data_IF_072958778343
#
_entry.id   IF_072958778343
#
_cell.length_a   1.000
_cell.length_b   1.000
_cell.length_c   1.000
_cell.angle_alpha   90.00
_cell.angle_beta   90.00
_cell.angle_gamma   90.00
#
_symmetry.space_group_name_H-M   'P 1'
#
loop_
_entity.id
_entity.type
_entity.pdbx_description
1 polymer ?
#
# COMPACT_ATOMS: atom_id res chain seq x y z
N UNK A 1 -18.23 0.51 -16.83
CA UNK A 1 -17.60 1.82 -17.22
C UNK A 1 -18.11 2.36 -18.57
N UNK A 2 -18.83 1.75 -19.90
CA UNK A 2 -19.52 1.92 -21.04
C UNK A 2 -20.98 2.18 -20.87
N UNK A 3 -21.68 1.96 -19.93
CA UNK A 3 -22.87 2.00 -19.68
C UNK A 3 -23.69 0.82 -19.71
N UNK A 4 -22.44 -0.53 -20.14
CA UNK A 4 -23.55 -1.70 -19.91
C UNK A 4 -23.35 -2.41 -18.31
N UNK A 5 -24.59 -3.29 -18.65
CA UNK A 5 -24.46 -4.19 -17.21
C UNK A 5 -23.10 -5.07 -17.03
N UNK A 6 -22.51 -5.38 -16.38
CA UNK A 6 -21.22 -6.14 -16.43
C UNK A 6 -22.12 -7.85 -16.12
N UNK A 7 -21.21 -8.35 -17.14
CA UNK A 7 -21.87 -9.84 -17.60
C UNK A 7 -21.49 -10.97 -16.78
N UNK A 8 -20.56 -10.01 -15.44
CA UNK A 8 -20.23 -11.49 -14.47
C UNK A 8 -20.52 -10.75 -13.17
N UNK A 9 -21.41 -11.28 -12.37
CA UNK A 9 -21.86 -10.53 -11.02
C UNK A 9 -20.48 -10.55 -10.13
N UNK A 10 -20.55 -9.69 -9.17
CA UNK A 10 -20.18 -9.44 -8.24
C UNK A 10 -20.82 -9.05 -6.96
N UNK A 11 -20.82 -9.33 -5.79
CA UNK A 11 -21.10 -9.34 -4.60
C UNK A 11 -20.06 -8.55 -3.53
N UNK A 12 -19.95 -8.01 -3.27
CA UNK A 12 -19.17 -7.26 -1.68
C UNK A 12 -19.95 -7.08 -0.44
N UNK A 13 -19.76 -7.84 0.17
CA UNK A 13 -20.14 -7.39 1.77
C UNK A 13 -19.23 -6.55 2.82
N UNK A 14 -19.95 -5.66 3.02
CA UNK A 14 -19.21 -4.39 4.33
C UNK A 14 -19.54 -5.14 5.49
N UNK A 15 -19.05 -5.04 5.90
CA UNK A 15 -18.71 -4.94 7.73
C UNK A 15 -17.68 -4.10 8.65
N UNK A 16 -17.46 -4.09 9.58
CA UNK A 16 -16.97 -3.39 10.51
C UNK A 16 -17.05 -3.59 12.17
N UNK A 17 -15.76 -3.75 12.72
CA UNK A 17 -15.66 -4.18 13.82
C UNK A 17 -14.77 -2.92 14.72
N UNK A 18 -15.13 -2.71 15.97
CA UNK A 18 -14.27 -1.91 16.51
C UNK A 18 -12.36 -1.06 15.84
N UNK A 19 -11.89 -2.04 15.46
CA UNK A 19 -10.49 -2.35 14.62
C UNK A 19 -10.52 -2.16 13.38
N UNK A 20 -11.03 -2.37 12.74
CA UNK A 20 -10.99 -2.99 11.20
C UNK A 20 -12.35 -2.88 10.43
N UNK A 21 -12.35 -2.36 8.96
CA UNK A 21 -13.09 -2.45 7.91
C UNK A 21 -13.21 -3.62 7.31
N UNK A 22 -13.95 -4.14 7.19
CA UNK A 22 -13.86 -6.08 6.12
C UNK A 22 -14.75 -5.55 5.31
N UNK A 23 -14.05 -6.24 4.00
CA UNK A 23 -14.79 -6.26 2.80
C UNK A 23 -14.86 -8.25 2.49
N UNK A 24 -15.91 -8.69 1.94
CA UNK A 24 -16.12 -10.22 1.82
C UNK A 24 -16.48 -10.22 0.38
N UNK A 25 -15.82 -10.44 -0.64
CA UNK A 25 -16.20 -10.82 -2.40
C UNK A 25 -16.36 -12.20 -2.57
N UNK A 26 -17.80 -12.25 -3.49
CA UNK A 26 -17.71 -12.87 -3.90
C UNK A 26 -18.01 -12.60 -5.42
N UNK A 27 -17.07 -13.25 -6.36
CA UNK A 27 -17.07 -12.70 -7.70
C UNK A 27 -17.48 -13.71 -8.51
N UNK A 28 -18.40 -14.05 -9.02
CA UNK A 28 -18.61 -15.18 -9.81
C UNK A 28 -18.61 -15.06 -11.48
N UNK A 29 -17.79 -15.93 -12.30
CA UNK A 29 -17.19 -15.72 -13.84
C UNK A 29 -18.27 -16.77 -14.29
N UNK A 30 -18.73 -16.72 -15.40
CA UNK A 30 -19.39 -17.26 -16.35
C UNK A 30 -18.43 -18.61 -16.88
N UNK A 31 -17.25 -18.39 -16.57
CA UNK A 31 -16.31 -19.25 -17.15
C UNK A 31 -15.08 -20.08 -16.25
N UNK A 32 -15.66 -20.12 -14.63
CA UNK A 32 -14.88 -20.13 -13.84
C UNK A 32 -13.27 -20.55 -13.73
N UNK A 33 -13.00 -21.44 -14.45
CA UNK A 33 -12.16 -22.26 -15.16
C UNK A 33 -10.99 -21.54 -16.08
N UNK A 34 -11.40 -19.88 -16.69
CA UNK A 34 -10.99 -19.25 -17.16
C UNK A 34 -10.63 -17.93 -16.33
N UNK A 35 -10.74 -17.96 -15.24
CA UNK A 35 -9.84 -16.97 -14.18
C UNK A 35 -9.20 -17.25 -13.62
N UNK A 36 -8.36 -15.94 -14.29
CA UNK A 36 -6.45 -15.76 -14.55
C UNK A 36 -6.47 -15.30 -12.88
N UNK A 37 -5.46 -15.90 -12.16
CA UNK A 37 -4.83 -15.65 -10.96
C UNK A 37 -2.91 -16.56 -10.81
N UNK A 38 -2.25 -15.70 -10.80
CA UNK A 38 -0.91 -15.76 -10.50
C UNK A 38 -0.56 -15.66 -8.46
N UNK A 39 0.73 -16.74 -8.29
CA UNK A 39 0.83 -16.10 -7.00
C UNK A 39 2.31 -15.22 -7.57
N UNK A 40 1.94 -13.98 -7.46
CA UNK A 40 3.18 -12.82 -7.22
C UNK A 40 3.45 -12.47 -6.10
N UNK A 41 4.20 -11.76 -6.41
CA UNK A 41 5.13 -10.35 -5.70
C UNK A 41 3.65 -9.63 -5.52
N UNK A 42 3.68 -8.80 -4.13
CA UNK A 42 2.86 -8.06 -3.80
C UNK A 42 2.91 -6.17 -4.80
N UNK A 43 2.11 -5.75 -5.16
CA UNK A 43 1.71 -4.73 -6.12
C UNK A 43 1.95 -4.90 -7.47
N UNK A 44 1.77 -6.65 -7.95
CA UNK A 44 2.27 -7.49 -9.08
C UNK A 44 0.97 -8.26 -9.17
N UNK A 45 -0.31 -7.49 -8.92
CA UNK A 45 -1.37 -8.47 -9.85
C UNK A 45 -1.62 -7.69 -11.23
N UNK A 46 -1.62 -6.84 -11.95
CA UNK A 46 -1.48 -5.98 -13.08
C UNK A 46 -2.43 -7.14 -14.12
N UNK A 47 -1.58 -8.14 -13.99
CA UNK A 47 -2.29 -9.34 -15.14
C UNK A 47 -3.11 -10.18 -14.63
N UNK A 48 -3.52 -10.40 -13.59
CA UNK A 48 -4.24 -11.11 -12.99
C UNK A 48 -6.19 -10.62 -12.87
N UNK A 49 -7.11 -11.48 -12.69
CA UNK A 49 -8.21 -10.99 -12.49
C UNK A 49 -8.03 -10.47 -10.66
N UNK A 50 -8.85 -9.50 -10.62
CA UNK A 50 -8.65 -8.51 -9.29
C UNK A 50 -9.91 -7.79 -8.92
N UNK A 51 -10.29 -7.89 -7.70
CA UNK A 51 -11.47 -6.56 -7.15
C UNK A 51 -10.41 -5.34 -6.53
N UNK A 52 -10.82 -4.11 -6.22
CA UNK A 52 -10.16 -3.02 -6.32
C UNK A 52 -11.05 -2.41 -5.04
N UNK A 53 -11.30 -2.22 -3.86
CA UNK A 53 -12.05 -1.23 -3.14
C UNK A 53 -11.23 0.30 -3.29
N UNK A 54 -11.99 1.17 -3.25
CA UNK A 54 -11.77 2.79 -3.10
C UNK A 54 -12.47 2.75 -2.00
N UNK A 55 -11.48 3.44 -0.74
CA UNK A 55 -12.32 4.39 0.10
C UNK A 55 -11.60 5.53 0.56
N UNK A 56 -12.42 6.54 0.78
CA UNK A 56 -12.35 7.67 0.88
C UNK A 56 -12.95 8.31 2.51
N UNK A 57 -12.13 8.00 3.14
CA UNK A 57 -12.25 8.15 4.63
C UNK A 57 -12.77 9.63 5.35
N UNK A 58 -12.71 10.55 4.10
CA UNK A 58 -12.77 12.00 4.52
C UNK A 58 -14.12 12.37 3.92
N UNK A 59 -14.25 11.61 2.52
CA UNK A 59 -15.71 11.94 2.05
C UNK A 59 -15.49 13.17 1.23
N UNK A 60 -14.51 13.41 0.86
CA UNK A 60 -14.28 14.98 -0.06
C UNK A 60 -13.82 14.79 -1.15
N UNK A 61 -14.24 13.28 -1.82
CA UNK A 61 -14.24 12.59 -3.74
C UNK A 61 -12.85 13.24 -3.77
N UNK A 62 -11.84 13.55 -3.21
CA UNK A 62 -10.69 14.16 -4.10
C UNK A 62 -9.35 13.24 -3.51
N UNK A 63 -8.89 12.62 -2.59
CA UNK A 63 -8.62 11.09 -2.90
C UNK A 63 -9.18 10.07 -2.00
N UNK A 64 -8.89 8.82 -2.60
CA UNK A 64 -8.78 7.89 -1.53
C UNK A 64 -8.08 6.53 -1.56
N UNK A 65 -7.68 5.93 -0.28
CA UNK A 65 -7.12 4.66 -0.54
C UNK A 65 -7.64 3.66 -1.45
N UNK A 66 -7.11 2.85 -1.88
CA UNK A 66 -7.04 1.51 -2.60
C UNK A 66 -6.64 0.09 -2.25
N UNK A 67 -7.64 -0.86 -2.25
CA UNK A 67 -6.85 -1.93 -1.92
C UNK A 67 -7.18 -3.02 -3.00
N UNK A 68 -6.56 -3.79 -3.79
CA UNK A 68 -6.42 -4.11 -5.01
C UNK A 68 -6.08 -6.26 -4.11
N UNK A 69 -7.22 -6.87 -4.50
CA UNK A 69 -6.60 -8.72 -4.54
C UNK A 69 -6.88 -9.05 -5.63
N UNK A 70 -6.33 -10.23 -5.67
CA UNK A 70 -6.34 -10.99 -6.52
C UNK A 70 -7.09 -12.18 -6.12
N UNK A 71 -7.26 -13.46 -7.50
CA UNK A 71 -8.17 -15.02 -6.33
C UNK A 71 -7.31 -15.47 -5.20
N UNK A 72 -5.95 -15.30 -5.42
CA UNK A 72 -5.01 -15.96 -4.35
C UNK A 72 -5.03 -15.03 -3.24
N UNK A 73 -5.75 -13.94 -3.23
CA UNK A 73 -5.21 -12.78 -2.38
C UNK A 73 -4.33 -11.72 -2.02
N UNK A 74 -3.38 -12.18 -2.94
CA UNK A 74 -1.99 -11.53 -3.67
C UNK A 74 -2.56 -10.17 -3.76
N UNK A 75 -1.72 -8.80 -2.99
CA UNK A 75 -2.48 -7.31 -2.48
C UNK A 75 -1.68 -6.35 -3.49
N UNK A 76 -2.43 -5.39 -3.85
CA UNK A 76 -1.98 -3.92 -4.30
C UNK A 76 -2.53 -2.89 -3.82
N UNK A 77 -1.94 -1.79 -3.12
CA UNK A 77 -2.54 -1.04 -2.95
C UNK A 77 -1.77 0.43 -2.77
N UNK A 78 -1.97 1.47 -2.69
CA UNK A 78 -1.99 2.80 -2.57
C UNK A 78 -2.61 3.93 -2.18
N UNK A 79 -2.83 4.95 -2.82
CA UNK A 79 -3.35 6.09 -2.75
C UNK A 79 -4.07 6.63 -4.70
N UNK A 80 -5.59 6.56 -5.02
CA UNK A 80 -5.90 7.50 -5.68
C UNK A 80 -6.20 9.05 -5.53
N UNK A 81 -5.80 9.58 -6.34
CA UNK A 81 -5.72 11.08 -6.00
C UNK A 81 -6.47 11.62 -7.27
N UNK A 82 -7.96 12.63 -7.86
CA UNK A 82 -8.23 13.43 -8.04
C UNK A 82 -7.40 14.60 -8.86
N UNK A 83 -7.71 15.05 -10.27
CA UNK A 83 -6.41 15.47 -10.66
C UNK A 83 -5.69 15.07 -11.78
N UNK A 84 -5.58 15.61 -12.87
CA UNK A 84 -4.81 15.32 -13.87
C UNK A 84 -5.07 14.27 -14.67
N UNK A 85 -4.44 14.09 -16.05
CA UNK A 85 -5.34 13.06 -17.34
C UNK A 85 -3.98 12.00 -16.66
N UNK A 86 -4.81 10.41 -16.39
CA UNK A 86 -3.62 9.14 -16.38
C UNK A 86 -3.92 8.91 -17.78
N UNK A 87 -3.14 8.68 -18.45
CA UNK A 87 -3.12 7.48 -19.91
C UNK A 87 -3.22 6.34 -19.94
N UNK A 88 -2.64 5.92 -18.57
CA UNK A 88 -2.41 4.44 -17.85
C UNK A 88 -3.73 3.89 -17.65
N UNK A 89 -5.10 4.82 -16.39
CA UNK A 89 -6.36 3.92 -16.38
C UNK A 89 -7.32 4.44 -17.14
N UNK A 90 -7.04 5.53 -18.36
CA UNK A 90 -7.93 6.19 -19.32
C UNK A 90 -9.25 6.77 -18.32
N UNK A 91 -8.57 7.39 -16.96
CA UNK A 91 -9.82 8.08 -16.54
C UNK A 91 -8.47 9.19 -15.72
N UNK A 92 -9.56 10.38 -15.28
CA UNK A 92 -9.24 10.95 -14.40
C UNK A 92 -7.97 10.88 -13.09
N UNK A 93 -7.55 11.38 -12.94
CA UNK A 93 -6.82 10.99 -11.34
C UNK A 93 -5.40 10.58 -11.69
N UNK A 94 -4.69 10.48 -10.79
CA UNK A 94 -3.37 9.91 -10.63
C UNK A 94 -3.30 8.72 -9.41
N UNK A 95 -2.70 7.44 -9.51
CA UNK A 95 -2.29 6.63 -8.63
C UNK A 95 -1.18 6.25 -7.79
N UNK A 96 -0.72 6.68 -6.60
CA UNK A 96 0.21 6.53 -6.32
C UNK A 96 0.53 4.84 -5.24
N UNK A 97 1.30 4.11 -5.69
CA UNK A 97 1.53 2.98 -5.24
C UNK A 97 2.88 2.74 -4.30
N UNK A 98 3.78 3.96 -4.10
CA UNK A 98 4.42 3.96 -2.80
C UNK A 98 4.30 3.81 -1.53
N UNK A 99 3.32 4.11 -1.58
CA UNK A 99 2.95 3.87 -0.02
C UNK A 99 2.79 2.14 0.56
N UNK A 100 3.10 1.95 0.66
CA UNK A 100 2.67 0.32 1.84
C UNK A 100 1.78 0.16 2.68
N UNK A 101 0.17 -0.09 2.85
CA UNK A 101 -0.38 0.01 4.16
C UNK A 101 -0.09 -1.50 5.09
N UNK A 102 -0.73 -1.57 5.97
CA UNK A 102 -0.96 -2.79 6.48
C UNK A 102 -2.32 -3.24 6.83
N UNK A 103 -2.19 -4.41 6.23
CA UNK A 103 -3.79 -5.15 5.94
C UNK A 103 -3.38 -6.18 5.40
N UNK A 104 -4.61 -7.13 5.01
CA UNK A 104 -4.43 -8.58 5.55
C UNK A 104 -5.61 -8.61 4.11
N UNK A 105 -5.32 -9.66 3.60
CA UNK A 105 -6.24 -10.57 2.35
C UNK A 105 -6.04 -12.08 2.55
N UNK A 106 -7.32 -12.95 2.03
CA UNK A 106 -7.02 -14.17 1.14
C UNK A 106 -8.40 -14.56 0.66
N UNK A 107 -7.80 -15.01 -0.80
CA UNK A 107 -8.47 -15.19 -2.27
C UNK A 107 -8.35 -16.90 -2.47
N UNK A 108 -9.39 -17.40 -2.80
CA UNK A 108 -9.52 -18.89 -3.21
C UNK A 108 -10.55 -18.97 -4.44
N UNK A 109 -9.85 -19.39 -5.63
CA UNK A 109 -10.87 -20.13 -6.82
C UNK A 109 -12.02 -20.72 -6.02
N UNK A 110 -13.01 -20.80 -6.82
CA UNK A 110 -14.41 -21.21 -6.46
C UNK A 110 -14.83 -22.20 -7.58
N UNK A 111 -15.45 -22.81 -7.74
CA UNK A 111 -16.68 -23.68 -8.70
C UNK A 111 -17.43 -22.79 -9.52
N UNK A 112 -17.46 -21.33 -9.04
CA UNK A 112 -18.26 -20.69 -9.50
C UNK A 112 -17.74 -19.31 -10.32
N UNK A 113 -16.20 -19.07 -9.86
CA UNK A 113 -15.48 -18.12 -9.70
C UNK A 113 -14.62 -18.12 -8.95
N UNK A 114 -14.57 -17.43 -7.90
CA UNK A 114 -13.71 -16.42 -6.64
C UNK A 114 -14.32 -16.08 -5.81
N UNK A 115 -13.46 -16.22 -4.91
CA UNK A 115 -13.96 -15.24 -2.93
C UNK A 115 -12.71 -14.67 -2.72
N UNK A 116 -12.87 -13.71 -2.43
CA UNK A 116 -11.50 -12.67 -1.30
C UNK A 116 -12.40 -12.16 -0.19
N UNK A 117 -11.54 -12.10 0.81
CA UNK A 117 -11.44 -11.42 1.93
C UNK A 117 -10.76 -10.15 2.34
N UNK A 118 -11.02 -9.16 2.77
CA UNK A 118 -10.19 -8.07 2.88
C UNK A 118 -10.24 -7.80 4.25
N UNK A 119 -9.33 -7.55 5.05
CA UNK A 119 -9.52 -6.73 6.68
C UNK A 119 -8.59 -5.34 6.42
N UNK A 120 -9.21 -4.15 6.59
CA UNK A 120 -7.80 -2.94 6.46
C UNK A 120 -8.10 -2.26 7.95
N UNK A 121 -7.21 -2.63 8.97
CA UNK A 121 -7.29 -2.23 10.03
C UNK A 121 -7.39 -0.43 10.45
N UNK A 122 -8.57 -0.33 10.88
CA UNK A 122 -8.22 1.13 11.08
C UNK A 122 -6.95 2.17 11.26
N UNK A 123 -6.35 1.67 12.55
CA UNK A 123 -4.68 2.39 12.36
C UNK A 123 -3.90 2.47 11.03
N UNK A 124 -4.08 1.81 10.06
CA UNK A 124 -3.53 2.00 8.98
C UNK A 124 -4.22 3.04 8.11
N UNK A 125 -5.14 3.74 8.37
CA UNK A 125 -5.93 4.34 8.06
C UNK A 125 -5.56 5.68 8.19
N UNK A 126 -5.84 6.61 7.74
CA UNK A 126 -6.36 7.78 8.34
C UNK A 126 -7.18 8.65 8.22
N UNK A 127 -8.41 8.82 8.80
CA UNK A 127 -10.06 9.37 8.84
C UNK A 127 -10.39 10.76 9.38
N UNK A 128 -11.03 11.48 9.27
CA UNK A 128 -12.08 12.52 10.07
C UNK A 128 -12.11 12.10 11.38
N UNK A 129 -12.54 13.30 11.82
CA UNK A 129 -12.75 13.26 13.15
C UNK A 129 -14.63 13.42 13.18
N UNK A 130 -15.47 12.91 14.43
CA UNK A 130 -16.28 12.73 14.20
C UNK A 130 -17.41 11.51 15.04
N UNK A 131 -18.16 11.74 15.98
CA UNK A 131 -19.31 10.96 16.22
C UNK A 131 -19.77 9.73 15.58
N UNK A 132 -20.27 10.31 14.13
CA UNK A 132 -20.78 9.71 13.15
C UNK A 132 -20.14 10.16 12.11
N UNK A 133 -19.58 9.08 11.61
CA UNK A 133 -18.92 9.14 10.18
C UNK A 133 -19.49 8.91 8.70
N UNK A 134 -19.15 9.53 7.68
CA UNK A 134 -19.41 9.07 6.57
C UNK A 134 -18.31 9.00 5.58
N UNK A 135 -18.12 8.06 5.09
CA UNK A 135 -16.89 7.25 3.74
C UNK A 135 -17.06 7.09 2.32
N UNK A 136 -16.52 7.40 1.45
CA UNK A 136 -16.97 7.04 0.08
C UNK A 136 -16.40 5.81 -0.19
N UNK A 137 -16.94 5.26 -0.71
CA UNK A 137 -17.18 3.86 -1.52
C UNK A 137 -16.89 3.61 -3.09
N UNK A 138 -16.37 2.91 -3.23
CA UNK A 138 -16.50 2.07 -4.78
C UNK A 138 -15.63 0.95 -4.83
N UNK A 139 -16.04 0.38 -5.39
CA UNK A 139 -15.38 -1.32 -6.28
C UNK A 139 -15.58 -1.41 -7.41
N UNK A 140 -14.36 -1.98 -7.71
CA UNK A 140 -13.76 -1.95 -9.62
C UNK A 140 -13.67 -3.49 -9.55
N UNK A 141 -14.22 -4.16 -10.13
CA UNK A 141 -13.62 -5.72 -10.66
C UNK A 141 -13.26 -5.69 -11.87
N UNK A 142 -11.88 -6.29 -12.21
CA UNK A 142 -11.07 -6.79 -13.63
C UNK A 142 -11.04 -7.80 -13.93
N UNK A 143 -12.36 -7.93 -15.18
CA UNK A 143 -11.71 -9.48 -15.36
C UNK A 143 -10.84 -9.35 -16.93
N UNK A 144 -9.68 -10.17 -16.74
CA UNK A 144 -8.49 -9.68 -17.50
C UNK A 144 -8.89 -10.50 -18.60
N UNK A 145 -9.42 -11.62 -18.84
CA UNK A 145 -9.81 -12.61 -19.80
C UNK A 145 -10.81 -11.69 -21.17
N UNK A 146 -11.15 -10.37 -20.59
CA UNK A 146 -12.52 -10.08 -21.28
C UNK A 146 -12.12 -8.42 -21.14
N UNK A 147 -10.97 -8.19 -20.56
CA UNK A 147 -10.82 -6.81 -20.41
C UNK A 147 -11.79 -5.94 -19.81
N UNK A 148 -12.86 -6.48 -19.25
CA UNK A 148 -14.15 -5.24 -18.60
C UNK A 148 -13.08 -4.63 -16.77
N UNK A 149 -13.22 -3.76 -17.24
CA UNK A 149 -13.62 -3.14 -16.07
C UNK A 149 -15.13 -2.66 -15.31
N UNK A 150 -15.51 -3.41 -14.21
CA UNK A 150 -16.99 -3.19 -14.22
C UNK A 150 -17.07 -2.88 -12.57
N UNK A 151 -17.96 -1.49 -12.17
CA UNK A 151 -17.99 -0.55 -11.01
C UNK A 151 -19.10 -0.85 -10.01
N UNK A 152 -19.15 -0.68 -9.02
CA UNK A 152 -20.16 -0.40 -8.05
C UNK A 152 -21.44 0.21 -8.66
N UNK A 153 -20.50 1.54 -8.92
CA UNK A 153 -21.40 2.93 -9.38
C UNK A 153 -21.44 3.08 -10.89
N UNK A 154 -22.80 3.34 -11.19
CA UNK A 154 -22.22 3.93 -12.83
C UNK A 154 -21.16 4.74 -13.03
N UNK A 155 -20.14 4.20 -13.19
CA UNK A 155 -19.08 5.27 -13.54
C UNK A 155 -18.70 5.28 -14.98
N UNK A 156 -18.71 6.93 -15.49
CA UNK A 156 -18.47 7.25 -16.60
C UNK A 156 -17.05 7.46 -17.09
N UNK A 157 -16.28 7.00 -18.17
CA UNK A 157 -14.77 7.35 -18.08
C UNK A 157 -14.74 8.85 -18.32
N UNK A 158 -15.41 9.17 -19.30
CA UNK A 158 -15.79 10.87 -19.81
C UNK A 158 -15.96 11.63 -18.65
N UNK A 159 -16.54 11.79 -17.71
CA UNK A 159 -16.34 12.29 -16.48
C UNK A 159 -14.91 12.60 -15.85
N UNK A 160 -15.31 13.80 -15.64
CA UNK A 160 -13.96 14.64 -15.02
C UNK A 160 -13.51 13.94 -13.60
N UNK A 161 -13.95 13.52 -13.24
CA UNK A 161 -14.14 12.78 -11.34
C UNK A 161 -13.97 10.91 -11.52
N UNK A 162 -13.30 10.55 -11.00
CA UNK A 162 -13.55 8.93 -10.60
C UNK A 162 -14.58 8.92 -9.13
N UNK A 163 -14.08 9.88 -8.15
CA UNK A 163 -14.17 9.76 -6.78
C UNK A 163 -15.42 10.25 -6.89
N UNK A 164 -15.40 11.61 -7.81
CA UNK A 164 -16.98 12.18 -7.72
C UNK A 164 -18.20 11.50 -7.65
N UNK A 165 -18.00 10.17 -8.37
CA UNK A 165 -18.80 9.27 -8.96
C UNK A 165 -19.19 7.89 -7.76
N UNK A 166 -18.05 8.10 -7.02
CA UNK A 166 -18.35 7.20 -5.85
C UNK A 166 -19.67 6.99 -4.83
N UNK A 167 -20.60 6.02 -4.48
CA UNK A 167 -21.32 5.57 -3.17
C UNK A 167 -21.04 6.28 -2.17
N UNK A 168 -21.55 6.15 -0.85
CA UNK A 168 -21.17 6.28 0.26
C UNK A 168 -21.56 4.94 1.33
N UNK A 169 -20.96 5.19 2.49
CA UNK A 169 -21.59 4.24 3.40
C UNK A 169 -20.90 5.45 4.84
N UNK A 170 -22.64 5.07 5.14
CA UNK A 170 -22.59 5.73 6.59
C UNK A 170 -22.94 5.17 8.00
N UNK A 171 -23.11 5.75 8.96
CA UNK A 171 -23.11 4.99 10.06
C UNK A 171 -21.84 4.73 10.73
N UNK A 172 -20.60 4.67 10.32
CA UNK A 172 -19.70 4.16 10.87
C UNK A 172 -19.69 5.11 11.96
N UNK A 173 -19.40 4.51 13.42
CA UNK A 173 -19.13 4.81 14.52
C UNK A 173 -18.71 3.78 15.78
N UNK A 174 -17.90 4.57 16.83
CA UNK A 174 -17.48 3.24 17.84
C UNK A 174 -16.95 2.99 17.29
N UNK A 175 -15.60 3.59 16.69
CA UNK A 175 -14.39 3.24 16.14
C UNK A 175 -13.10 4.01 16.82
N UNK A 176 -11.97 3.10 17.41
CA UNK A 176 -11.23 3.83 18.33
C UNK A 176 -10.23 4.45 16.88
N UNK A 177 -9.39 5.90 17.28
CA UNK A 177 -8.02 5.90 16.44
C UNK A 177 -7.29 5.15 17.97
N UNK A 178 -6.55 3.98 17.32
CA UNK A 178 -5.73 3.08 18.02
C UNK A 178 -4.35 3.93 17.27
N UNK A 179 -3.34 3.20 19.27
CA UNK A 179 -2.26 3.21 18.68
C UNK A 179 -1.47 2.37 17.51
N UNK A 180 -0.86 3.52 16.35
CA UNK A 180 -0.47 2.51 15.80
C UNK A 180 0.56 1.75 15.69
N UNK A 181 0.66 0.53 16.74
CA UNK A 181 1.68 -0.43 16.61
C UNK A 181 2.13 -1.24 15.67
N UNK A 182 3.00 -1.26 15.07
CA UNK A 182 3.14 -2.39 14.04
C UNK A 182 4.45 -3.05 14.38
N UNK A 183 4.83 -4.45 14.08
CA UNK A 183 5.95 -5.26 14.56
C UNK A 183 6.08 -6.22 13.33
N UNK A 184 7.09 -6.21 12.65
CA UNK A 184 7.52 -7.01 11.18
C UNK A 184 8.26 -7.49 11.72
N UNK A 185 8.83 -8.78 12.16
CA UNK A 185 10.06 -9.46 12.43
C UNK A 185 10.66 -9.99 10.64
N UNK A 186 11.64 -10.13 10.99
CA UNK A 186 11.96 -10.82 9.35
C UNK A 186 13.39 -11.80 10.15
N UNK A 187 13.19 -12.85 8.99
CA UNK A 187 14.49 -13.76 9.53
C UNK A 187 14.93 -14.38 7.92
N UNK A 188 16.52 -13.89 8.07
CA UNK A 188 16.96 -13.94 6.12
C UNK A 188 18.09 -15.23 6.82
N UNK A 189 18.48 -16.04 5.62
CA UNK A 189 19.08 -17.40 5.58
C UNK A 189 19.43 -16.93 4.32
N UNK A 190 21.13 -17.15 4.34
CA UNK A 190 21.58 -17.55 3.14
C UNK A 190 23.11 -18.34 3.54
N UNK A 191 22.97 -19.15 2.09
CA UNK A 191 24.14 -19.97 1.99
C UNK A 191 24.98 -19.50 1.14
N UNK A 192 26.05 -19.07 0.81
CA UNK A 192 27.19 -18.59 0.46
C UNK A 192 27.63 -19.85 -0.47
N UNK A 193 28.15 -19.72 -1.88
CA UNK A 193 28.31 -20.65 -2.71
C UNK A 193 29.53 -20.00 -3.63
N UNK A 194 30.62 -20.70 -4.09
CA UNK A 194 31.76 -20.57 -4.43
C UNK A 194 31.79 -21.82 -5.23
N UNK A 195 31.89 -21.82 -6.59
CA UNK A 195 32.63 -22.66 -7.54
C UNK A 195 34.27 -22.33 -7.70
N UNK A 196 34.85 -23.87 -7.30
CA UNK A 196 35.87 -24.23 -7.41
C UNK A 196 36.60 -24.56 -8.58
N UNK A 197 37.83 -24.06 -9.29
CA UNK A 197 38.20 -24.07 -10.37
C UNK A 197 38.17 -25.72 -10.91
N UNK A 198 38.24 -26.83 -9.94
CA UNK A 198 37.90 -27.83 -10.12
C UNK A 198 36.46 -28.69 -10.90
N UNK A 199 35.95 -27.21 -10.29
CA UNK A 199 34.20 -28.04 -10.97
C UNK A 199 33.33 -28.45 -9.60
N UNK A 200 33.88 -28.46 -8.52
CA UNK A 200 32.70 -28.50 -7.44
C UNK A 200 32.73 -27.62 -7.33
N UNK A 201 31.00 -27.82 -6.66
CA UNK A 201 30.51 -26.30 -5.51
C UNK A 201 30.98 -26.14 -4.29
N UNK A 202 31.53 -25.59 -3.88
CA UNK A 202 31.90 -24.98 -2.20
C UNK A 202 30.91 -24.63 -1.60
N UNK A 203 30.58 -24.74 -0.59
CA UNK A 203 29.37 -24.36 -0.02
C UNK A 203 29.66 -23.50 1.29
N UNK A 204 29.71 -22.92 1.67
CA UNK A 204 30.40 -21.84 2.71
C UNK A 204 29.26 -22.08 4.05
N UNK A 205 29.04 -21.62 5.33
CA UNK A 205 28.42 -21.83 6.28
C UNK A 205 27.39 -21.13 6.23
N UNK A 206 25.94 -21.62 6.52
CA UNK A 206 24.57 -20.98 6.49
C UNK A 206 24.87 -19.88 7.60
N UNK A 207 24.25 -18.55 7.18
CA UNK A 207 24.10 -17.21 7.85
C UNK A 207 22.74 -17.06 7.79
N UNK A 208 22.84 -16.67 9.20
CA UNK A 208 21.24 -16.45 9.42
C UNK A 208 21.31 -15.26 10.49
N UNK A 209 20.19 -14.38 9.77
CA UNK A 209 19.83 -13.03 10.27
C UNK A 209 18.59 -12.83 10.89
N UNK A 210 18.70 -12.00 11.76
CA UNK A 210 16.82 -11.54 12.33
C UNK A 210 16.88 -10.23 12.16
N UNK A 211 15.78 -9.66 11.43
CA UNK A 211 15.75 -8.09 11.42
C UNK A 211 14.16 -8.06 11.87
N UNK A 212 13.61 -7.02 12.05
CA UNK A 212 12.69 -6.29 11.98
C UNK A 212 12.45 -4.60 12.20
N UNK A 213 10.87 -4.61 11.48
CA UNK A 213 10.29 -3.11 11.67
C UNK A 213 9.57 -2.85 13.17
N UNK A 214 9.95 -2.27 13.84
CA UNK A 214 9.09 -1.61 14.50
C UNK A 214 8.50 0.17 14.10
N UNK A 215 6.81 0.30 14.56
CA UNK A 215 6.41 1.43 14.34
C UNK A 215 5.38 1.65 15.69
N UNK A 216 5.37 3.00 16.30
CA UNK A 216 4.58 3.60 17.40
C UNK A 216 4.60 4.71 17.24
N UNK A 217 3.07 4.77 16.15
CA UNK A 217 2.18 5.91 16.14
C UNK A 217 1.10 6.40 17.09
N UNK A 218 1.19 7.51 17.51
CA UNK A 218 0.29 8.19 18.96
C UNK A 218 -0.27 9.35 17.60
N UNK A 219 -1.57 9.94 18.24
CA UNK A 219 -2.26 10.93 17.67
C UNK A 219 -1.66 11.84 17.00
N UNK A 220 -0.37 12.57 17.52
CA UNK A 220 0.64 13.40 16.48
C UNK A 220 2.13 13.32 16.88
N UNK A 221 2.60 11.73 17.28
CA UNK A 221 3.65 11.41 17.04
C UNK A 221 3.74 10.16 16.40
N UNK A 222 4.74 9.77 15.52
CA UNK A 222 5.18 8.30 15.18
C UNK A 222 6.27 8.35 15.24
N UNK A 223 7.24 6.81 15.98
CA UNK A 223 7.90 6.39 16.67
C UNK A 223 8.49 4.90 15.50
N UNK A 224 9.76 5.41 14.58
CA UNK A 224 9.80 4.19 14.01
C UNK A 224 11.30 3.99 14.64
N UNK A 225 11.40 2.37 14.51
CA UNK A 225 12.88 1.84 14.30
C UNK A 225 12.48 0.78 13.92
N UNK A 226 14.15 0.32 12.86
CA UNK A 226 14.20 -1.07 12.58
C UNK A 226 15.47 -1.73 13.62
N UNK A 227 15.70 -3.06 13.38
CA UNK A 227 16.57 -4.10 14.50
C UNK A 227 17.63 -4.44 12.67
N UNK A 228 18.39 -4.38 13.23
CA UNK A 228 18.84 -5.04 11.85
C UNK A 228 18.87 -4.43 10.63
N UNK A 229 19.16 -3.05 10.21
CA UNK A 229 18.28 -3.17 8.75
C UNK A 229 19.67 -4.26 7.71
N UNK A 230 18.92 -4.82 6.73
CA UNK A 230 19.48 -5.16 5.82
C UNK A 230 20.10 -4.36 4.71
N UNK A 231 21.06 -4.32 4.85
CA UNK A 231 21.84 -2.97 3.93
C UNK A 231 22.59 -3.47 2.58
N UNK A 232 22.85 -5.02 2.51
CA UNK A 232 22.91 -5.48 1.05
C UNK A 232 21.87 -4.91 -0.19
N UNK A 233 20.94 -4.05 0.47
CA UNK A 233 20.05 -3.93 -0.91
C UNK A 233 20.13 -2.24 -0.78
N UNK A 234 20.91 -1.87 -0.52
CA UNK A 234 21.98 -0.51 -0.86
C UNK A 234 22.52 -0.99 -2.13
N UNK A 235 21.66 -0.09 -3.38
CA UNK A 235 22.63 -0.03 -4.74
C UNK A 235 23.48 0.57 -4.05
N UNK A 236 24.57 0.19 -4.35
CA UNK A 236 26.27 0.43 -4.22
C UNK A 236 26.29 1.47 -5.36
N UNK A 237 26.65 2.60 -4.83
CA UNK A 237 26.52 3.70 -6.13
C UNK A 237 27.00 3.17 -7.63
N UNK A 238 26.22 3.65 -8.87
CA UNK A 238 26.64 3.29 -9.67
C UNK A 238 27.27 4.86 -10.05
N UNK A 239 28.74 4.02 -9.93
CA UNK A 239 29.73 4.94 -10.50
C UNK A 239 29.35 5.79 -12.15
N UNK A 240 28.44 6.66 -12.35
CA UNK A 240 28.34 7.12 -13.30
C UNK A 240 29.26 8.09 -13.51
N UNK A 241 30.05 8.23 -15.35
CA UNK A 241 31.05 8.97 -15.61
C UNK A 241 29.91 10.15 -15.99
N UNK A 242 30.38 11.29 -14.99
CA UNK A 242 29.93 12.59 -15.42
C UNK A 242 30.75 13.42 -16.66
N UNK A 243 30.22 12.92 -17.71
CA UNK A 243 30.98 13.91 -18.63
C UNK A 243 29.56 14.48 -19.09
N UNK A 244 29.09 15.69 -19.09
CA UNK A 244 28.40 16.63 -19.55
C UNK A 244 26.98 16.77 -19.61
N UNK A 245 26.63 16.98 -18.48
CA UNK A 245 24.83 16.92 -18.05
C UNK A 245 24.69 18.19 -17.31
N UNK A 246 24.21 19.03 -17.18
CA UNK A 246 23.90 20.55 -16.75
C UNK A 246 22.29 20.62 -16.68
N UNK A 247 21.79 19.60 -15.47
CA UNK A 247 21.10 19.16 -15.45
C UNK A 247 21.30 18.18 -13.76
N UNK A 248 20.36 18.50 -12.41
CA UNK A 248 20.69 17.86 -11.48
C UNK A 248 19.86 16.33 -11.51
N UNK A 249 20.92 15.29 -11.29
CA UNK A 249 20.51 13.98 -10.87
C UNK A 249 19.43 13.98 -10.07
N UNK A 250 18.10 13.35 -10.06
CA UNK A 250 17.12 13.08 -9.22
C UNK A 250 16.84 11.89 -9.25
N UNK A 251 17.30 10.82 -8.58
CA UNK A 251 17.24 10.02 -7.81
C UNK A 251 15.74 10.06 -6.93
N UNK A 252 14.62 8.77 -7.12
CA UNK A 252 13.55 8.39 -6.69
C UNK A 252 14.26 8.07 -5.08
N UNK A 253 13.82 8.30 -4.17
CA UNK A 253 14.25 7.88 -2.76
C UNK A 253 13.21 7.21 -2.23
N UNK A 254 14.14 6.13 -1.98
CA UNK A 254 13.46 4.83 -1.53
C UNK A 254 13.32 4.59 0.14
N UNK A 255 13.57 4.66 1.11
CA UNK A 255 13.42 4.97 2.03
C UNK A 255 12.38 5.81 2.96
N UNK A 256 11.59 4.86 3.62
CA UNK A 256 10.59 5.88 4.39
C UNK A 256 10.75 6.72 5.15
N UNK A 257 11.88 7.03 5.54
CA UNK A 257 12.53 7.82 6.23
C UNK A 257 12.49 9.22 5.93
N UNK A 258 12.74 9.70 4.44
CA UNK A 258 12.84 10.69 4.24
C UNK A 258 11.65 11.71 2.98
N UNK A 259 10.72 10.17 3.07
CA UNK A 259 9.53 10.57 2.40
C UNK A 259 8.24 11.55 3.34
N UNK A 260 9.10 12.21 4.47
CA UNK A 260 7.76 12.51 5.74
C UNK A 260 8.28 14.00 5.53
N UNK A 261 9.70 14.45 5.04
CA UNK A 261 9.81 15.85 5.37
C UNK A 261 9.51 16.88 4.02
N UNK A 262 8.95 15.83 2.75
CA UNK A 262 9.13 17.41 2.20
C UNK A 262 7.50 18.11 1.99
N UNK A 263 6.30 17.90 2.50
CA UNK A 263 4.98 18.24 2.70
C UNK A 263 4.75 19.58 3.80
N UNK A 264 6.01 20.00 4.70
CA UNK A 264 6.04 20.89 5.82
C UNK A 264 6.80 21.98 5.66
N UNK A 265 5.98 23.27 5.21
CA UNK A 265 6.72 24.73 5.04
C UNK A 265 7.93 25.33 4.71
N UNK A 266 7.26 26.27 4.79
CA UNK A 266 8.00 27.69 3.71
C UNK A 266 8.80 28.85 4.50
N UNK A 267 9.85 28.43 5.60
CA UNK A 267 10.43 29.17 5.80
C UNK A 267 12.06 28.78 6.64
N UNK A 268 13.27 28.59 6.64
CA UNK A 268 14.00 28.82 7.24
C UNK A 268 14.87 29.63 8.23
N UNK A 269 15.18 29.36 9.10
CA UNK A 269 15.79 30.58 9.69
C UNK A 269 16.41 28.95 10.97
N UNK A 270 17.59 29.16 10.51
CA UNK A 270 18.86 28.04 11.03
C UNK A 270 19.58 29.04 12.04
N UNK A 271 19.23 28.36 13.22
CA UNK A 271 20.44 28.88 14.02
C UNK A 271 21.46 27.65 15.17
N UNK A 272 22.41 27.48 14.88
CA UNK A 272 23.32 26.11 15.29
C UNK A 272 24.17 26.66 16.30
N UNK A 273 24.06 25.78 17.85
CA UNK A 273 24.73 26.25 19.02
C UNK A 273 25.11 24.97 19.34
N UNK A 274 25.81 24.24 19.62
CA UNK A 274 26.93 22.99 20.12
C UNK A 274 26.82 23.55 21.52
N UNK A 275 26.20 22.31 22.28
CA UNK A 275 26.18 22.30 23.17
C UNK A 275 27.13 21.07 23.95
N UNK A 276 28.27 20.79 24.49
CA UNK A 276 28.82 19.83 25.04
C UNK A 276 27.93 19.82 26.13
N UNK A 277 27.46 18.39 26.32
CA UNK A 277 27.31 17.76 28.03
C UNK A 277 28.35 16.85 28.62
N UNK A 278 29.44 17.97 29.80
CA UNK A 278 30.06 16.89 31.08
C UNK A 278 29.57 17.12 31.94
N UNK A 279 29.43 16.09 32.64
CA UNK A 279 28.44 15.78 33.75
C UNK A 279 29.66 15.55 34.64
N UNK A 280 29.63 16.53 36.09
CA UNK A 280 30.21 16.68 37.10
C UNK A 280 29.41 16.23 38.12
N UNK A 281 29.45 15.67 38.99
CA UNK A 281 28.66 15.49 40.31
C UNK A 281 29.58 16.72 41.26
N UNK A 282 28.68 17.47 42.22
CA UNK A 282 29.18 17.90 43.54
C UNK A 282 28.50 17.05 44.31
N UNK A 283 29.67 16.28 45.46
CA UNK A 283 29.39 16.27 46.96
C UNK A 283 29.28 17.57 47.69
N UNK A 284 28.62 17.59 49.09
CA UNK A 284 28.46 18.34 50.02
C UNK A 284 30.12 19.39 50.00
N UNK A 285 30.03 20.69 50.84
CA UNK A 285 28.97 21.14 51.80
C UNK A 285 29.11 22.98 51.23
#
# INVERSE_FOLDING_TARGET
MDSRPAEDSTVVLVWYSPTAIHFGVLAYDRVPEGVRATVSDRDNIGSDDQVTVFLDTFNDRRRAYFFGVNPYGIQDDGVRSEGGFSTSSGMSGSTDRNPDFLWQSKGMKTDFGWVAEIRVPFKSLRWGGGEMLTWGLNVQRTTRRTGYDDTWTDVRRASASFLGQAGTITGIHDIKRGVVTELQPTLTAELPGTRSSNGTFDRGDVRTEIGGNFRLGFTQVTLDGTINPDFSQVESDAGLVTINERFALFFPERRPFFLEGIELSPRRTTWSTPARWRIRSRAAR
#
